data_IF_279969413147
#
_entry.id   IF_279969413147
#
_cell.length_a   1.000
_cell.length_b   1.000
_cell.length_c   1.000
_cell.angle_alpha   90.00
_cell.angle_beta   90.00
_cell.angle_gamma   90.00
#
_symmetry.space_group_name_H-M   'P 1'
#
loop_
_entity.id
_entity.type
_entity.pdbx_description
1 polymer ?
#
# COMPACT_ATOMS: atom_id res chain seq x y z
N UNK A 1 -24.69 50.93 -80.78
CA UNK A 1 -24.94 50.01 -79.31
C UNK A 1 -26.55 50.57 -79.23
N UNK A 2 -27.84 49.14 -78.98
CA UNK A 2 -28.83 50.07 -78.56
C UNK A 2 -29.15 49.65 -76.79
N UNK A 3 -29.41 50.27 -76.50
CA UNK A 3 -29.90 50.19 -74.49
C UNK A 3 -30.34 48.75 -74.52
N UNK A 4 -30.40 47.94 -75.42
CA UNK A 4 -30.77 46.37 -74.95
C UNK A 4 -29.46 45.83 -75.33
N UNK A 5 -28.91 46.19 -75.96
CA UNK A 5 -27.22 45.29 -75.88
C UNK A 5 -26.59 45.32 -74.95
N UNK A 6 -26.49 46.47 -73.96
CA UNK A 6 -26.03 47.19 -72.93
C UNK A 6 -26.35 46.44 -71.68
N UNK A 7 -27.56 45.91 -71.83
CA UNK A 7 -28.60 45.39 -70.76
C UNK A 7 -28.22 43.87 -71.01
N UNK A 8 -27.63 43.33 -71.78
CA UNK A 8 -27.44 41.97 -72.31
C UNK A 8 -26.05 41.53 -71.76
N UNK A 9 -24.97 42.30 -71.43
CA UNK A 9 -23.94 42.29 -71.21
C UNK A 9 -23.61 41.60 -69.84
N UNK A 10 -24.72 41.74 -68.68
CA UNK A 10 -24.02 40.96 -67.31
C UNK A 10 -24.63 39.66 -67.65
N UNK A 11 -25.51 39.20 -68.68
CA UNK A 11 -25.59 37.72 -68.70
C UNK A 11 -24.36 36.83 -69.23
N UNK A 12 -23.55 37.48 -70.24
CA UNK A 12 -22.60 37.09 -70.03
C UNK A 12 -21.54 36.84 -69.26
N UNK A 13 -22.05 36.73 -68.22
CA UNK A 13 -21.16 36.37 -67.00
C UNK A 13 -21.49 35.05 -65.93
N UNK A 14 -22.45 34.58 -66.44
CA UNK A 14 -23.09 34.10 -66.11
C UNK A 14 -22.63 32.62 -66.01
N UNK A 15 -22.04 32.35 -66.79
CA UNK A 15 -21.48 30.84 -67.06
C UNK A 15 -20.23 31.27 -66.48
N UNK A 16 -19.15 32.00 -66.06
CA UNK A 16 -18.31 32.32 -65.40
C UNK A 16 -18.62 32.08 -63.88
N UNK A 17 -19.83 32.84 -63.29
CA UNK A 17 -20.67 32.43 -62.09
C UNK A 17 -20.38 31.02 -61.80
N UNK A 18 -21.29 30.34 -62.87
CA UNK A 18 -21.57 28.58 -62.55
C UNK A 18 -20.70 28.11 -62.44
N UNK A 19 -19.48 28.31 -63.02
CA UNK A 19 -17.97 27.68 -63.01
C UNK A 19 -17.58 27.73 -61.35
N UNK A 20 -17.47 28.77 -60.59
CA UNK A 20 -17.29 29.28 -59.82
C UNK A 20 -17.91 28.71 -58.47
N UNK A 21 -19.55 28.44 -58.61
CA UNK A 21 -20.42 27.99 -57.87
C UNK A 21 -19.74 26.49 -58.04
N UNK A 22 -19.53 25.69 -59.14
CA UNK A 22 -19.62 24.25 -59.25
C UNK A 22 -17.70 24.05 -58.58
N UNK A 23 -16.81 24.83 -58.56
CA UNK A 23 -15.55 24.85 -57.86
C UNK A 23 -15.97 25.00 -56.46
N UNK A 24 -16.48 25.87 -55.66
CA UNK A 24 -16.98 26.22 -54.43
C UNK A 24 -17.89 24.54 -53.67
N UNK A 25 -18.97 24.59 -54.38
CA UNK A 25 -19.31 23.06 -53.89
C UNK A 25 -18.63 22.00 -53.61
N UNK A 26 -17.69 22.11 -55.33
CA UNK A 26 -16.48 20.33 -54.91
C UNK A 26 -15.72 20.91 -53.55
N UNK A 27 -15.02 22.24 -53.29
CA UNK A 27 -13.92 23.13 -52.16
C UNK A 27 -14.99 22.17 -50.64
N UNK A 28 -16.54 22.67 -50.65
CA UNK A 28 -17.31 22.55 -49.48
C UNK A 28 -17.54 20.77 -49.32
N UNK A 29 -17.50 20.08 -50.45
CA UNK A 29 -17.59 18.57 -50.18
C UNK A 29 -16.45 18.32 -49.47
N UNK A 30 -15.47 18.69 -50.00
CA UNK A 30 -13.96 18.21 -49.86
C UNK A 30 -13.84 18.50 -48.02
N UNK A 31 -14.14 19.80 -47.75
CA UNK A 31 -13.75 20.20 -46.39
C UNK A 31 -14.71 19.58 -45.22
N UNK A 32 -16.13 19.15 -45.79
CA UNK A 32 -16.74 18.33 -45.07
C UNK A 32 -16.25 16.83 -44.95
N UNK A 33 -15.71 15.89 -46.04
CA UNK A 33 -15.07 14.84 -45.69
C UNK A 33 -13.77 15.06 -44.72
N UNK A 34 -13.03 16.15 -44.82
CA UNK A 34 -11.95 16.45 -43.74
C UNK A 34 -12.33 16.50 -42.43
N UNK A 35 -13.80 17.12 -42.43
CA UNK A 35 -14.08 17.53 -40.92
C UNK A 35 -14.68 16.23 -40.34
N UNK A 36 -14.97 15.86 -41.05
CA UNK A 36 -15.10 13.80 -40.72
C UNK A 36 -14.23 13.35 -39.91
N UNK A 37 -13.16 13.59 -41.00
CA UNK A 37 -11.92 12.57 -40.46
C UNK A 37 -11.28 13.45 -39.30
N UNK A 38 -11.14 14.85 -39.11
CA UNK A 38 -10.75 15.15 -38.23
C UNK A 38 -11.34 14.80 -36.93
N UNK A 39 -12.63 14.79 -36.61
CA UNK A 39 -13.57 14.66 -35.67
C UNK A 39 -13.24 13.15 -35.20
N UNK A 40 -13.17 12.18 -36.10
CA UNK A 40 -13.17 10.55 -35.96
C UNK A 40 -11.16 10.11 -35.30
N UNK A 41 -10.36 11.02 -35.79
CA UNK A 41 -9.13 11.15 -35.23
C UNK A 41 -9.10 11.74 -34.06
N UNK A 42 -9.86 13.02 -33.77
CA UNK A 42 -9.78 13.38 -32.30
C UNK A 42 -10.78 12.38 -31.46
N UNK A 43 -11.74 11.71 -31.86
CA UNK A 43 -12.71 10.46 -30.83
C UNK A 43 -11.47 9.27 -30.53
N UNK A 44 -10.65 8.90 -31.04
CA UNK A 44 -9.88 8.26 -31.09
C UNK A 44 -8.98 8.47 -30.36
N UNK A 45 -8.16 9.97 -30.30
CA UNK A 45 -7.26 10.10 -29.25
C UNK A 45 -8.14 10.25 -28.02
N UNK A 46 -9.23 11.08 -27.40
CA UNK A 46 -10.06 11.08 -26.40
C UNK A 46 -9.62 9.88 -25.58
N UNK A 47 -10.56 8.40 -26.58
CA UNK A 47 -10.48 6.97 -26.32
C UNK A 47 -8.86 6.50 -25.19
N UNK A 48 -8.03 6.65 -26.48
CA UNK A 48 -6.99 6.49 -26.09
C UNK A 48 -6.05 7.02 -24.92
N UNK A 49 -6.34 8.33 -24.80
CA UNK A 49 -5.79 8.96 -23.92
C UNK A 49 -6.41 8.60 -22.61
N UNK A 50 -7.41 8.45 -22.40
CA UNK A 50 -8.50 8.15 -21.37
C UNK A 50 -7.98 6.89 -20.63
N UNK A 51 -8.04 5.38 -21.76
CA UNK A 51 -7.52 4.58 -21.53
C UNK A 51 -5.92 4.41 -20.88
N UNK A 52 -5.36 5.32 -21.17
CA UNK A 52 -3.73 5.38 -20.64
C UNK A 52 -3.94 5.84 -19.46
N UNK A 53 -4.85 6.90 -19.07
CA UNK A 53 -4.63 7.91 -17.96
C UNK A 53 -5.72 7.01 -17.06
N UNK A 54 -6.44 5.79 -17.38
CA UNK A 54 -7.21 4.69 -16.61
C UNK A 54 -5.98 3.63 -15.82
N UNK A 55 -5.03 3.79 -17.11
CA UNK A 55 -4.34 2.09 -16.52
C UNK A 55 -3.22 2.93 -15.38
N UNK A 56 -2.76 4.25 -16.05
CA UNK A 56 -1.97 4.80 -15.19
C UNK A 56 -2.11 4.91 -13.63
N UNK A 57 -3.63 5.23 -13.48
CA UNK A 57 -4.50 5.49 -12.62
C UNK A 57 -4.26 4.14 -11.51
N UNK A 58 -4.59 2.99 -11.94
CA UNK A 58 -4.90 2.05 -11.42
C UNK A 58 -3.37 1.15 -11.40
N UNK A 59 -2.61 1.58 -11.93
CA UNK A 59 -0.91 1.09 -11.44
C UNK A 59 -0.66 2.06 -9.91
N UNK A 60 -0.73 3.48 -10.45
CA UNK A 60 -0.61 4.44 -9.02
C UNK A 60 -1.18 4.13 -8.13
N UNK A 61 -2.64 3.32 -8.10
CA UNK A 61 -3.69 3.31 -6.89
C UNK A 61 -2.58 1.92 -6.25
N UNK A 62 -2.28 0.81 -7.03
CA UNK A 62 -1.94 -0.37 -7.21
C UNK A 62 -0.28 -0.11 -6.45
N UNK A 63 -0.26 0.36 -7.02
CA UNK A 63 1.66 1.03 -6.05
C UNK A 63 1.43 1.28 -4.73
N UNK A 64 0.48 2.75 -4.83
CA UNK A 64 0.65 3.32 -3.57
C UNK A 64 -0.55 2.33 -2.52
N UNK A 65 -0.76 1.33 -2.73
CA UNK A 65 -1.81 0.51 -1.52
C UNK A 65 -0.24 -0.53 -1.02
N UNK A 66 0.02 -0.65 -2.29
CA UNK A 66 1.56 -0.98 -1.98
C UNK A 66 2.76 -0.70 -0.42
N UNK A 67 3.05 1.01 -0.71
CA UNK A 67 3.41 1.63 -0.09
C UNK A 67 3.12 2.22 0.74
N UNK A 68 1.53 2.48 1.34
CA UNK A 68 1.11 2.64 2.78
C UNK A 68 0.71 1.62 3.63
N UNK A 69 1.70 1.36 4.06
CA UNK A 69 2.10 0.68 4.94
C UNK A 69 1.28 1.21 6.09
N UNK A 70 0.42 0.86 6.80
CA UNK A 70 -0.11 1.26 8.33
C UNK A 70 0.76 1.03 8.80
N UNK A 71 1.07 1.53 10.23
CA UNK A 71 1.63 0.48 10.93
C UNK A 71 1.02 0.21 12.06
N UNK A 72 1.23 -1.00 12.22
CA UNK A 72 0.73 -2.11 13.78
C UNK A 72 1.04 -1.75 14.93
N UNK A 73 0.84 -1.01 15.72
CA UNK A 73 0.98 -1.01 17.14
C UNK A 73 0.32 -2.27 18.26
N UNK A 74 0.96 -3.54 18.43
CA UNK A 74 0.64 -3.86 20.02
C UNK A 74 1.29 -4.01 20.78
N UNK A 75 0.53 -4.36 22.01
CA UNK A 75 1.19 -4.60 23.15
C UNK A 75 0.50 -3.20 24.39
N UNK A 76 -0.53 -2.42 23.53
CA UNK A 76 -1.06 -0.99 24.29
C UNK A 76 -2.51 -1.87 24.82
N UNK A 77 -3.00 -1.65 25.85
CA UNK A 77 -3.95 -1.88 26.88
C UNK A 77 -4.66 -0.46 26.86
N UNK A 78 -5.62 -0.64 26.55
CA UNK A 78 -6.73 1.01 26.33
C UNK A 78 -8.36 0.59 27.23
N UNK A 79 -8.81 1.49 27.41
CA UNK A 79 -10.47 1.25 27.56
C UNK A 79 -10.69 2.77 26.71
N UNK A 80 -12.31 2.27 26.80
CA UNK A 80 -13.10 2.97 25.89
C UNK A 80 -12.93 4.78 26.03
N UNK A 81 -12.67 4.88 26.85
CA UNK A 81 -12.60 6.74 27.47
C UNK A 81 -10.96 6.84 26.89
N UNK A 82 -9.93 6.02 26.44
CA UNK A 82 -8.31 6.59 25.93
C UNK A 82 -9.04 6.95 24.73
N UNK A 83 -7.73 8.22 24.49
CA UNK A 83 -7.62 8.75 22.86
C UNK A 83 -6.93 7.90 22.53
N UNK A 84 -7.39 6.80 21.13
CA UNK A 84 -6.29 6.27 20.29
C UNK A 84 -4.93 6.77 20.27
N UNK A 85 -5.26 8.01 19.43
CA UNK A 85 -5.01 9.14 18.78
C UNK A 85 -3.45 9.43 19.33
N UNK A 86 -3.77 9.90 20.47
CA UNK A 86 -2.83 10.30 21.31
C UNK A 86 -1.83 9.33 21.69
N UNK A 87 -2.30 8.09 22.37
CA UNK A 87 -1.59 7.26 23.06
C UNK A 87 -0.62 6.86 21.58
N UNK A 88 -1.47 6.23 20.92
CA UNK A 88 -0.05 6.16 18.97
C UNK A 88 0.40 7.01 19.11
N UNK A 89 0.12 8.37 19.37
CA UNK A 89 1.55 9.55 19.25
C UNK A 89 2.47 9.17 20.29
N UNK A 90 1.99 8.73 21.95
CA UNK A 90 2.92 8.58 22.95
C UNK A 90 3.89 7.51 22.85
N UNK A 91 3.54 6.35 22.16
CA UNK A 91 4.23 5.21 21.67
C UNK A 91 4.93 5.66 20.21
N UNK A 92 4.65 6.44 19.17
CA UNK A 92 5.44 6.25 18.36
C UNK A 92 6.72 7.79 18.98
N UNK A 93 6.11 8.20 19.32
CA UNK A 93 7.18 9.77 20.11
C UNK A 93 8.66 9.29 20.59
N UNK A 94 8.43 8.08 20.97
CA UNK A 94 9.80 6.94 21.51
C UNK A 94 10.35 6.97 20.27
N UNK A 95 10.15 6.83 19.35
CA UNK A 95 11.08 6.66 18.17
C UNK A 95 11.41 7.87 17.49
N UNK A 96 10.80 8.97 17.41
CA UNK A 96 11.10 9.77 16.80
C UNK A 96 10.51 11.14 17.09
N UNK A 97 11.67 11.95 17.98
CA UNK A 97 11.38 13.19 18.55
C UNK A 97 11.30 14.44 17.82
N UNK A 98 11.30 13.88 16.66
CA UNK A 98 10.29 14.91 15.27
C UNK A 98 9.10 14.85 15.20
N UNK A 99 8.66 13.73 15.25
CA UNK A 99 6.96 12.98 14.80
C UNK A 99 6.04 14.51 15.57
N UNK A 100 5.09 14.89 14.69
CA UNK A 100 4.05 15.57 15.66
C UNK A 100 2.68 14.98 15.79
N UNK A 101 2.22 15.20 16.56
CA UNK A 101 0.79 15.19 16.42
C UNK A 101 0.04 15.33 15.09
N UNK A 102 0.18 16.18 14.88
CA UNK A 102 -0.46 16.58 12.70
C UNK A 102 0.39 15.30 12.29
N UNK A 103 1.12 14.76 12.45
CA UNK A 103 2.05 14.03 11.69
C UNK A 103 0.76 12.34 11.52
N UNK A 104 -0.13 12.13 12.07
CA UNK A 104 -1.11 11.05 12.71
C UNK A 104 -2.18 11.74 11.85
N UNK A 105 -2.39 10.76 10.83
CA UNK A 105 -3.59 10.86 9.97
C UNK A 105 -4.81 10.28 10.30
N UNK A 106 -4.94 9.06 10.68
CA UNK A 106 -5.57 7.90 11.44
C UNK A 106 -5.32 7.11 12.10
N UNK A 107 -6.41 6.70 12.94
CA UNK A 107 -5.89 5.18 13.99
C UNK A 107 -6.92 4.44 14.47
N UNK A 108 -6.95 3.32 14.08
CA UNK A 108 -7.78 2.67 14.04
C UNK A 108 -7.72 0.95 14.78
N UNK A 109 -8.58 0.27 15.46
CA UNK A 109 -8.20 -0.89 16.22
C UNK A 109 -8.71 -2.27 14.88
N UNK A 110 -7.67 -2.88 14.88
CA UNK A 110 -7.96 -3.91 13.71
C UNK A 110 -8.34 -5.26 13.98
N UNK A 111 -9.61 -4.75 15.42
CA UNK A 111 -10.05 -6.19 15.70
C UNK A 111 -11.32 -5.41 16.25
N UNK A 112 -12.28 -6.78 16.25
CA UNK A 112 -13.45 -6.25 17.20
C UNK A 112 -13.12 -6.93 19.27
N UNK A 113 -12.66 -6.30 19.49
CA UNK A 113 -12.32 -6.36 21.05
C UNK A 113 -13.40 -7.75 21.57
N UNK A 114 -13.16 -8.77 21.69
CA UNK A 114 -13.63 -9.57 22.99
C UNK A 114 -12.72 -9.51 24.03
N UNK A 115 -12.98 -9.52 24.90
CA UNK A 115 -11.88 -9.01 26.56
C UNK A 115 -11.33 -10.49 26.70
N UNK A 116 -10.07 -10.67 26.78
CA UNK A 116 -9.20 -11.71 27.03
C UNK A 116 -9.86 -12.57 28.09
N UNK A 117 -10.88 -13.66 28.07
CA UNK A 117 -11.20 -14.62 28.13
C UNK A 117 -10.09 -15.98 28.77
N UNK A 118 -9.22 -15.24 29.55
CA UNK A 118 -8.14 -16.21 30.29
C UNK A 118 -9.24 -17.77 31.05
N UNK A 119 -9.58 -18.52 30.49
CA UNK A 119 -10.19 -19.93 31.35
C UNK A 119 -9.24 -20.87 32.25
N UNK A 120 -9.31 -19.96 33.80
CA UNK A 120 -9.27 -20.96 34.27
C UNK A 120 -10.78 -21.09 35.95
N UNK A 121 -11.14 -22.16 35.54
CA UNK A 121 -12.23 -23.05 36.81
C UNK A 121 -12.93 -21.66 37.79
N UNK A 122 -14.32 -21.88 37.48
CA UNK A 122 -15.27 -22.15 38.61
C UNK A 122 -15.14 -21.03 40.13
N UNK A 123 -15.84 -20.56 40.29
CA UNK A 123 -16.84 -20.24 40.82
C UNK A 123 -18.02 -18.67 40.84
N UNK A 124 -18.92 -18.97 40.84
CA UNK A 124 -20.42 -18.00 41.52
C UNK A 124 -20.41 -16.29 40.88
N UNK A 125 -21.47 -16.47 39.74
CA UNK A 125 -22.25 -14.98 40.47
C UNK A 125 -22.15 -13.56 40.25
N UNK A 126 -21.85 -12.87 39.54
CA UNK A 126 -22.57 -11.63 39.04
C UNK A 126 -21.96 -11.80 37.38
N UNK A 127 -22.99 -10.60 36.84
CA UNK A 127 -22.25 -9.99 35.48
C UNK A 127 -22.34 -8.20 35.97
N UNK A 128 -21.05 -7.88 37.21
CA UNK A 128 -20.67 -6.83 36.63
C UNK A 128 -20.05 -6.41 35.12
N UNK A 129 -20.28 -5.46 34.86
CA UNK A 129 -20.06 -4.37 33.66
C UNK A 129 -18.63 -4.13 33.95
N UNK A 130 -17.72 -5.17 33.53
CA UNK A 130 -16.18 -5.29 33.26
C UNK A 130 -15.78 -3.95 32.27
N UNK A 131 -15.18 -2.81 33.30
CA UNK A 131 -14.37 -1.67 32.34
C UNK A 131 -12.74 -2.70 31.79
N UNK A 132 -13.33 -3.71 31.53
CA UNK A 132 -12.17 -4.39 30.74
C UNK A 132 -11.30 -3.90 29.43
N UNK A 133 -9.78 -3.83 30.04
CA UNK A 133 -8.79 -3.36 29.07
C UNK A 133 -8.73 -3.76 28.08
N UNK A 134 -8.57 -3.08 27.05
CA UNK A 134 -8.61 -3.95 25.67
C UNK A 134 -7.03 -3.79 24.69
N UNK A 135 -6.48 -5.06 25.00
CA UNK A 135 -5.29 -5.28 24.21
C UNK A 135 -5.66 -5.57 22.65
N UNK A 136 -6.36 -5.01 22.09
CA UNK A 136 -6.87 -4.54 20.56
C UNK A 136 -5.28 -4.14 19.57
N UNK A 137 -4.52 -4.54 18.86
CA UNK A 137 -3.70 -3.90 17.84
C UNK A 137 -4.36 -2.75 17.54
N UNK A 138 -3.80 -1.56 16.92
CA UNK A 138 -3.69 -0.50 16.80
C UNK A 138 -2.83 0.09 15.04
N UNK A 139 -3.79 0.31 14.24
CA UNK A 139 -3.40 0.54 13.12
C UNK A 139 -3.14 2.25 12.87
N UNK A 140 -2.22 2.65 12.23
CA UNK A 140 -2.28 3.90 12.15
C UNK A 140 -0.93 4.64 10.84
N UNK A 141 -1.91 5.37 10.50
CA UNK A 141 -1.67 5.94 9.18
C UNK A 141 -0.84 7.59 9.59
N UNK A 142 0.55 7.64 8.58
CA UNK A 142 1.35 8.68 9.06
C UNK A 142 1.37 9.64 7.91
N UNK A 143 1.27 11.03 7.92
CA UNK A 143 0.93 12.04 6.95
C UNK A 143 2.29 11.79 5.89
N UNK A 144 3.67 11.04 6.15
CA UNK A 144 4.42 10.99 5.82
C UNK A 144 5.05 9.44 5.22
N UNK A 145 5.66 9.32 3.82
CA UNK A 145 5.40 8.00 3.34
C UNK A 145 7.20 7.73 4.13
N UNK A 146 8.04 8.13 4.15
CA UNK A 146 9.36 8.11 4.57
C UNK A 146 9.54 7.92 6.15
N UNK A 147 7.96 8.34 6.90
CA UNK A 147 8.39 8.05 8.32
C UNK A 147 8.15 7.09 8.30
N UNK A 148 6.76 6.17 8.02
CA UNK A 148 6.91 4.57 8.17
C UNK A 148 8.67 3.95 8.32
N UNK A 149 9.27 4.45 7.19
CA UNK A 149 10.12 3.47 6.68
C UNK A 149 11.07 4.32 7.89
N UNK A 150 11.22 5.26 8.45
CA UNK A 150 12.37 5.73 9.60
C UNK A 150 11.59 4.92 10.86
N UNK A 151 10.55 4.99 11.19
CA UNK A 151 9.99 4.39 12.43
C UNK A 151 10.64 2.82 12.36
N UNK A 152 10.08 2.21 11.07
CA UNK A 152 10.58 0.69 10.99
C UNK A 152 12.48 0.48 11.31
N UNK A 153 12.83 1.44 10.86
CA UNK A 153 14.73 1.19 10.77
C UNK A 153 14.70 1.20 12.23
N UNK A 154 14.15 2.12 13.04
CA UNK A 154 14.34 2.52 14.56
C UNK A 154 13.83 1.39 15.46
N UNK A 155 12.47 1.06 15.36
CA UNK A 155 12.22 -0.33 16.02
C UNK A 155 13.12 -1.70 15.62
N UNK A 156 13.62 -1.69 14.54
CA UNK A 156 14.66 -2.54 14.72
C UNK A 156 15.99 -2.50 15.54
N UNK A 157 16.03 -1.48 16.32
CA UNK A 157 17.24 -1.26 16.96
C UNK A 157 16.95 -0.92 18.33
N UNK A 158 15.66 -0.71 18.92
CA UNK A 158 15.49 -1.11 19.80
C UNK A 158 14.37 -1.54 20.47
N UNK A 159 14.26 -1.90 21.50
CA UNK A 159 13.01 -2.90 22.30
C UNK A 159 12.32 -1.62 22.94
N UNK A 160 11.29 -1.11 22.63
CA UNK A 160 10.52 -0.05 23.16
C UNK A 160 9.06 -1.03 24.65
N UNK A 161 9.21 -0.23 25.64
CA UNK A 161 8.40 -0.51 26.90
C UNK A 161 7.76 0.11 27.39
N UNK A 162 6.29 0.11 27.83
CA UNK A 162 5.38 0.91 28.27
C UNK A 162 6.03 2.14 29.39
N UNK A 163 6.64 1.78 30.24
CA UNK A 163 7.53 2.57 31.41
C UNK A 163 8.57 3.46 30.54
N UNK A 164 8.18 3.30 29.34
CA UNK A 164 9.42 4.63 28.66
C UNK A 164 8.16 5.29 28.07
N UNK A 165 7.24 5.45 27.93
CA UNK A 165 6.04 6.43 27.78
C UNK A 165 5.81 7.44 28.82
N UNK A 166 6.00 8.77 28.62
CA UNK A 166 5.59 10.02 29.14
C UNK A 166 4.40 9.90 29.65
N UNK A 167 4.25 10.05 31.47
CA UNK A 167 2.99 10.38 31.76
C UNK A 167 2.24 11.72 31.27
N UNK A 168 2.88 12.93 30.70
CA UNK A 168 2.34 13.92 30.19
C UNK A 168 1.47 13.24 28.89
N UNK A 169 1.98 12.33 27.89
CA UNK A 169 1.05 12.02 26.83
C UNK A 169 0.27 11.21 27.41
N UNK A 170 0.78 10.30 28.31
CA UNK A 170 -0.45 9.06 28.83
C UNK A 170 -1.70 10.20 29.66
N UNK A 171 -1.53 10.97 29.86
CA UNK A 171 -2.86 11.78 30.42
C UNK A 171 -3.52 12.60 29.56
N UNK A 172 -3.10 13.32 28.44
CA UNK A 172 -3.50 13.53 27.91
C UNK A 172 -4.13 12.54 26.34
N UNK A 173 -3.54 11.51 26.39
CA UNK A 173 -4.31 10.37 26.04
C UNK A 173 -5.22 9.65 26.74
N UNK A 174 -5.47 10.34 28.37
CA UNK A 174 -6.59 9.66 28.90
C UNK A 174 -6.25 7.85 29.17
N UNK A 175 -5.18 7.68 29.45
CA UNK A 175 -4.83 6.32 29.96
C UNK A 175 -4.67 6.17 30.90
N UNK A 176 -4.93 5.13 31.77
CA UNK A 176 -4.76 4.79 33.27
C UNK A 176 -3.04 4.79 33.74
N UNK A 177 -2.51 5.90 34.66
CA UNK A 177 -1.35 5.50 34.83
C UNK A 177 -0.65 4.55 35.05
N UNK A 178 -1.44 3.12 36.11
CA UNK A 178 -0.56 1.64 36.17
C UNK A 178 -1.14 0.91 34.90
N UNK A 179 -0.42 1.77 34.05
CA UNK A 179 0.06 0.69 32.99
C UNK A 179 0.65 -0.74 33.33
N UNK A 180 0.19 -2.09 32.90
CA UNK A 180 1.36 -3.08 33.08
C UNK A 180 2.44 -2.93 32.09
N UNK A 181 3.74 -3.60 32.71
CA UNK A 181 4.79 -3.04 31.76
C UNK A 181 5.12 -4.16 31.14
N UNK A 182 4.89 -3.94 29.77
CA UNK A 182 4.86 -4.71 28.41
C UNK A 182 5.46 -3.87 27.32
N UNK A 183 6.02 -4.52 26.43
CA UNK A 183 6.79 -4.31 25.09
C UNK A 183 5.58 -3.94 24.26
N UNK A 184 6.19 -2.60 23.49
CA UNK A 184 5.25 -2.10 22.49
C UNK A 184 6.18 -2.57 21.25
N UNK A 185 5.21 -3.54 20.39
CA UNK A 185 5.91 -3.79 19.13
C UNK A 185 5.07 -3.13 18.22
N UNK A 186 5.58 -2.56 16.85
CA UNK A 186 5.37 -1.75 15.69
C UNK A 186 5.61 -2.68 14.56
N UNK A 187 4.89 -3.03 13.46
CA UNK A 187 4.87 -3.91 12.50
C UNK A 187 4.09 -3.42 11.28
N UNK A 188 4.95 -3.61 10.00
CA UNK A 188 3.77 -4.00 8.77
C UNK A 188 2.41 -4.53 9.06
N UNK A 189 1.54 -3.19 8.85
CA UNK A 189 0.06 -3.40 8.48
C UNK A 189 0.37 -4.05 6.90
N UNK A 190 0.33 -5.45 7.10
CA UNK A 190 -0.03 -6.38 5.89
C UNK A 190 -1.02 -7.00 5.40
N UNK A 191 -1.23 -6.30 3.97
CA UNK A 191 -2.85 -7.43 3.31
C UNK A 191 -2.81 -8.68 3.64
N UNK A 192 -4.08 -8.71 4.09
CA UNK A 192 -4.19 -10.08 4.89
C UNK A 192 -3.77 -11.74 3.60
N UNK A 193 -3.58 -11.56 2.74
CA UNK A 193 -2.97 -12.37 1.44
C UNK A 193 -1.54 -12.14 2.19
N UNK A 194 -0.82 -11.49 1.99
CA UNK A 194 0.46 -11.11 2.10
C UNK A 194 0.68 -11.90 3.96
N UNK A 195 0.03 -11.28 4.92
CA UNK A 195 -0.25 -11.80 6.04
C UNK A 195 0.16 -13.13 6.65
N UNK A 196 -0.95 -14.15 5.46
CA UNK A 196 -0.91 -15.20 5.26
C UNK A 196 0.29 -15.91 4.76
N UNK A 197 0.99 -15.21 3.70
CA UNK A 197 1.91 -15.93 2.48
C UNK A 197 3.29 -15.74 4.06
N UNK A 198 2.81 -14.98 4.70
CA UNK A 198 4.65 -14.40 5.87
C UNK A 198 4.48 -15.59 6.86
N UNK A 199 2.99 -15.96 7.39
CA UNK A 199 2.83 -16.53 8.23
C UNK A 199 3.46 -17.93 7.83
N UNK A 200 3.02 -18.62 6.65
CA UNK A 200 3.32 -20.02 5.99
C UNK A 200 5.26 -19.33 5.48
N UNK A 201 5.71 -18.65 5.01
CA UNK A 201 6.80 -18.80 4.92
C UNK A 201 8.34 -18.78 6.22
N UNK A 202 7.54 -17.96 7.18
CA UNK A 202 8.15 -18.35 8.42
C UNK A 202 8.12 -19.28 8.92
N UNK A 203 6.91 -20.21 8.98
CA UNK A 203 6.72 -21.71 9.35
C UNK A 203 7.86 -22.43 8.69
N UNK A 204 7.64 -22.45 7.35
CA UNK A 204 8.80 -23.00 6.81
C UNK A 204 10.34 -22.72 6.91
N UNK A 205 10.78 -21.23 7.09
CA UNK A 205 11.69 -21.03 7.59
C UNK A 205 12.75 -21.47 9.06
N UNK A 206 11.71 -21.71 9.30
CA UNK A 206 12.06 -22.19 10.85
C UNK A 206 12.62 -24.09 10.60
N UNK A 207 11.88 -24.51 9.78
CA UNK A 207 12.22 -25.98 9.53
C UNK A 207 13.53 -26.36 8.92
N UNK A 208 13.69 -25.14 7.77
CA UNK A 208 14.96 -25.52 6.92
C UNK A 208 15.94 -24.51 7.50
N UNK A 209 16.10 -23.55 8.55
CA UNK A 209 17.37 -23.08 8.47
C UNK A 209 17.58 -21.78 7.93
N UNK A 210 16.43 -21.14 7.19
CA UNK A 210 15.95 -19.66 6.65
C UNK A 210 15.73 -18.75 7.82
N UNK A 211 15.94 -17.57 7.06
CA UNK A 211 15.67 -16.29 8.09
C UNK A 211 14.95 -15.21 6.84
N UNK A 212 13.88 -14.95 7.43
CA UNK A 212 12.40 -14.11 6.53
C UNK A 212 12.33 -12.48 7.43
N UNK A 213 12.19 -12.01 6.50
CA UNK A 213 11.95 -10.30 7.25
C UNK A 213 10.69 -9.93 5.47
N UNK A 214 10.48 -9.12 6.31
CA UNK A 214 9.35 -8.04 5.26
C UNK A 214 9.98 -6.56 5.64
N UNK A 215 9.82 -6.43 3.67
CA UNK A 215 10.13 -4.97 3.63
C UNK A 215 8.87 -4.27 2.39
N UNK A 216 8.44 -2.95 2.91
CA UNK A 216 7.89 -2.40 2.21
C UNK A 216 6.77 -3.13 1.23
N UNK A 217 5.86 -4.30 2.71
CA UNK A 217 5.04 -5.19 2.00
C UNK A 217 5.26 -6.18 1.33
N UNK A 218 6.37 -6.66 1.24
CA UNK A 218 7.11 -7.73 0.53
C UNK A 218 7.79 -8.70 1.63
N UNK A 219 7.30 -9.94 0.94
CA UNK A 219 8.20 -10.98 2.15
C UNK A 219 9.34 -11.43 1.27
N UNK A 220 10.43 -11.46 1.83
CA UNK A 220 12.03 -11.97 1.75
C UNK A 220 12.28 -13.21 2.56
N UNK A 221 12.66 -14.18 2.10
CA UNK A 221 13.27 -15.12 2.75
C UNK A 221 14.84 -15.44 2.23
N UNK A 222 15.85 -15.95 3.08
CA UNK A 222 17.40 -16.14 2.29
C UNK A 222 17.60 -17.13 3.48
N UNK A 223 18.66 -18.30 2.73
CA UNK A 223 19.20 -19.28 4.17
C UNK A 223 20.45 -18.26 4.89
N UNK A 224 20.31 -18.90 5.96
CA UNK A 224 21.19 -18.04 7.24
C UNK A 224 22.71 -18.32 6.91
N UNK A 225 23.16 -18.51 5.40
CA UNK A 225 24.93 -18.66 5.54
C UNK A 225 25.14 -18.20 4.41
N UNK A 226 23.92 -17.64 3.39
CA UNK A 226 24.01 -16.70 2.51
C UNK A 226 23.10 -15.33 2.83
N UNK A 227 23.76 -14.24 1.86
CA UNK A 227 23.37 -13.00 1.42
C UNK A 227 22.33 -12.39 1.32
N UNK A 228 22.09 -13.25 0.16
CA UNK A 228 20.82 -13.36 -1.33
C UNK A 228 19.74 -13.42 -0.34
N UNK A 229 18.93 -12.74 -0.52
CA UNK A 229 17.47 -12.59 -0.04
C UNK A 229 16.48 -13.16 -1.32
N UNK A 230 15.52 -13.69 -1.62
CA UNK A 230 14.52 -13.92 -2.68
C UNK A 230 13.59 -13.52 -2.56
N UNK A 231 12.89 -12.98 -3.26
CA UNK A 231 11.34 -12.28 -3.16
C UNK A 231 9.99 -13.55 -2.75
N UNK A 232 9.18 -13.21 -1.89
CA UNK A 232 8.43 -14.83 -2.01
C UNK A 232 6.99 -14.14 -2.18
N UNK A 233 6.60 -14.14 -3.41
CA UNK A 233 4.77 -13.69 -4.00
C UNK A 233 3.98 -14.67 -4.04
N UNK A 234 4.24 -16.15 -3.77
CA UNK A 234 3.25 -17.28 -3.80
C UNK A 234 3.57 -17.97 -2.68
N UNK A 235 2.59 -18.92 -2.65
CA UNK A 235 3.20 -20.27 -1.71
C UNK A 235 3.63 -21.04 -2.80
N UNK A 236 3.45 -20.91 -3.92
CA UNK A 236 4.27 -21.52 -5.14
C UNK A 236 5.79 -21.31 -4.92
N UNK A 237 5.98 -20.03 -5.23
CA UNK A 237 7.59 -19.45 -5.10
C UNK A 237 7.99 -19.76 -3.61
N UNK A 238 7.69 -20.02 -2.31
CA UNK A 238 7.73 -20.12 -1.71
C UNK A 238 8.01 -22.14 -1.63
N UNK A 239 7.55 -22.98 -2.50
CA UNK A 239 7.42 -23.86 -2.82
C UNK A 239 8.61 -24.30 -3.44
N UNK A 240 8.84 -24.01 -4.39
CA UNK A 240 10.26 -23.60 -5.42
C UNK A 240 11.49 -23.48 -4.85
N UNK A 241 11.42 -22.52 -4.04
CA UNK A 241 12.64 -22.24 -3.01
C UNK A 241 13.15 -23.26 -2.17
N UNK A 242 12.52 -23.99 -1.57
CA UNK A 242 12.75 -24.63 -0.58
C UNK A 242 12.49 -25.87 -1.32
N UNK A 243 12.55 -26.43 -2.41
CA UNK A 243 13.06 -27.48 -3.21
C UNK A 243 14.12 -27.10 -3.62
N UNK A 244 14.49 -26.02 -4.45
CA UNK A 244 15.67 -25.52 -5.06
C UNK A 244 16.90 -25.68 -4.12
N UNK A 245 16.46 -25.88 -2.85
CA UNK A 245 17.49 -25.69 -1.80
C UNK A 245 17.69 -27.08 -1.32
N UNK A 246 17.07 -28.07 -0.69
CA UNK A 246 17.11 -28.91 -0.78
C UNK A 246 17.79 -29.95 -1.35
N UNK A 247 17.53 -29.87 -2.89
CA UNK A 247 18.32 -30.30 -4.11
C UNK A 247 19.72 -29.97 -3.83
N UNK A 248 20.52 -28.98 -3.70
CA UNK A 248 21.58 -28.49 -4.03
C UNK A 248 22.40 -28.76 -2.43
N UNK A 249 21.25 -29.53 -0.77
CA UNK A 249 22.07 -29.82 -0.06
C UNK A 249 22.38 -31.60 -0.20
N UNK A 250 21.42 -31.93 -1.04
CA UNK A 250 21.98 -33.54 -1.52
C UNK A 250 22.93 -33.39 -2.29
N UNK A 251 23.48 -32.61 -3.48
CA UNK A 251 24.42 -32.44 -4.39
C UNK A 251 26.03 -32.13 -4.03
N UNK A 252 26.38 -31.75 -2.55
CA UNK A 252 27.58 -31.65 -1.74
C UNK A 252 28.11 -32.34 -1.50
N UNK A 253 29.57 -32.98 -2.26
CA UNK A 253 30.03 -33.94 -1.96
C UNK A 253 30.61 -34.07 -0.43
N UNK A 254 30.38 -34.80 0.83
CA UNK A 254 31.08 -35.07 1.80
C UNK A 254 32.47 -34.93 1.83
N UNK A 255 33.30 -33.62 2.74
CA UNK A 255 34.47 -33.30 2.71
C UNK A 255 35.19 -34.63 3.08
N UNK A 256 35.37 -35.30 2.49
CA UNK A 256 36.38 -36.62 2.87
C UNK A 256 37.30 -35.77 3.69
N UNK A 257 37.57 -36.22 5.25
CA UNK A 257 39.02 -36.41 6.24
C UNK A 257 39.90 -36.67 5.16
N UNK A 258 40.75 -35.67 5.80
CA UNK A 258 42.04 -35.66 5.92
C UNK A 258 42.91 -36.86 6.91
N UNK A 259 43.53 -38.04 5.92
CA UNK A 259 43.78 -39.22 6.64
C UNK A 259 44.79 -38.04 7.40
N UNK A 260 44.79 -38.32 8.98
CA UNK A 260 46.19 -38.31 9.81
C UNK A 260 46.93 -39.40 9.96
N UNK A 261 48.18 -39.50 8.94
CA UNK A 261 49.12 -40.35 9.30
C UNK A 261 49.93 -40.33 10.73
#
# INVERSE_FOLDING_TARGET
MTAFEKSLEPLKEVPRLMNRVAVVEDDIASLKAEQGDIKTKLDQLLLHANARIQTQLDSVVSSQAKISSELVITGLSFSDTTSLRHFAFAALKLLDVQLAESDILSVRPLGRGRGARNETNETDGRPDAGTGACSIPLAVSLSRTLMNSFIYAKIKLRKLHIKQLSDELLRKARVPLSLPDSFININECLPPDVYHLRAATKNAAKKHSCTTFVRDGRIYIKLRKEDRAVRITSEDDLQNFLHSNNAQRRTRPTPTQPNKN
#
